data_IF_802577706896
#
_entry.id   IF_802577706896
#
_cell.length_a   1.000
_cell.length_b   1.000
_cell.length_c   1.000
_cell.angle_alpha   90.00
_cell.angle_beta   90.00
_cell.angle_gamma   90.00
#
_symmetry.space_group_name_H-M   'P 1'
#
loop_
_entity.id
_entity.type
_entity.pdbx_description
1 polymer ?
#
# COMPACT_ATOMS: atom_id res chain seq x y z
N UNK A 1 -7.33 16.82 1.58
CA UNK A 1 -6.27 16.00 1.37
C UNK A 1 -6.64 14.66 0.70
N UNK A 2 -6.22 14.33 -0.51
CA UNK A 2 -6.36 12.89 -0.58
C UNK A 2 -4.57 12.37 -0.93
N UNK A 3 -4.83 11.03 -0.30
CA UNK A 3 -3.52 10.38 -0.40
C UNK A 3 -3.70 9.04 -1.27
N UNK A 4 -2.94 8.74 -2.03
CA UNK A 4 -3.22 7.52 -2.72
C UNK A 4 -1.90 6.71 -2.77
N UNK A 5 -1.87 5.36 -1.53
CA UNK A 5 -0.95 4.87 -1.52
C UNK A 5 -0.52 3.16 -2.59
N UNK A 6 0.52 3.15 -2.91
CA UNK A 6 0.64 1.95 -3.95
C UNK A 6 1.69 1.39 -2.86
N UNK A 7 0.90 0.66 -3.05
CA UNK A 7 2.01 -1.34 -2.26
C UNK A 7 2.56 -2.55 -2.90
N UNK A 8 3.93 -2.88 -2.84
CA UNK A 8 4.05 -4.14 -3.38
C UNK A 8 4.89 -4.74 -2.99
N UNK A 9 4.33 -6.09 -2.50
CA UNK A 9 5.14 -6.87 -1.70
C UNK A 9 5.43 -8.62 -2.34
N UNK A 10 6.34 -8.69 -2.47
CA UNK A 10 7.16 -10.32 -3.34
C UNK A 10 8.12 -10.49 -3.14
N UNK A 11 8.57 -11.81 -3.07
CA UNK A 11 9.68 -12.49 -2.23
C UNK A 11 10.33 -11.26 -1.00
N UNK A 12 9.61 -11.68 0.11
CA UNK A 12 9.39 -11.08 1.33
C UNK A 12 10.15 -9.43 1.43
N UNK A 13 9.64 -8.77 -0.29
CA UNK A 13 10.22 -7.32 0.25
C UNK A 13 8.77 -6.71 0.20
N UNK A 14 8.62 -5.44 0.84
CA UNK A 14 7.89 -4.56 0.54
C UNK A 14 8.41 -3.51 -0.01
N UNK A 15 7.78 -3.22 -1.28
CA UNK A 15 7.77 -1.80 -1.75
C UNK A 15 6.74 -0.90 -1.92
N UNK A 16 7.10 0.26 -1.69
CA UNK A 16 5.82 1.48 -1.48
C UNK A 16 5.64 2.86 -1.58
N UNK A 17 4.53 3.48 -2.24
CA UNK A 17 4.78 4.79 -2.68
C UNK A 17 3.28 5.47 -2.49
N UNK A 18 3.63 6.63 -2.03
CA UNK A 18 2.26 7.59 -1.63
C UNK A 18 2.30 8.85 -2.65
N UNK A 19 1.03 9.13 -3.29
CA UNK A 19 0.78 10.49 -3.55
C UNK A 19 0.06 11.20 -2.88
N UNK A 20 0.47 12.64 -2.40
CA UNK A 20 -0.05 13.37 -1.72
C UNK A 20 -0.86 14.70 -3.18
N UNK A 21 -1.91 14.31 -2.67
CA UNK A 21 -2.99 15.81 -4.08
C UNK A 21 -2.32 16.98 -3.36
N UNK A 22 -2.38 17.16 -2.20
CA UNK A 22 -2.00 18.72 -1.97
C UNK A 22 -0.65 19.50 -2.39
N UNK A 23 0.06 18.19 -1.97
CA UNK A 23 1.33 19.21 -2.30
C UNK A 23 2.08 18.29 -3.59
N UNK A 24 1.47 17.66 -4.18
CA UNK A 24 1.74 17.31 -5.83
C UNK A 24 3.17 16.17 -5.34
N UNK A 25 3.80 15.59 -4.70
CA UNK A 25 4.91 14.88 -4.30
C UNK A 25 4.54 13.93 -4.21
N UNK A 26 5.38 12.72 -4.66
CA UNK A 26 5.61 11.09 -4.20
C UNK A 26 6.54 10.82 -3.83
N UNK A 27 6.29 10.41 -2.85
CA UNK A 27 7.22 9.54 -1.61
C UNK A 27 7.11 8.35 -1.79
N UNK A 28 8.80 7.88 -1.65
CA UNK A 28 8.59 6.55 -2.13
C UNK A 28 9.92 5.66 -0.60
N UNK A 29 8.90 4.51 -0.61
CA UNK A 29 10.10 3.78 0.32
C UNK A 29 10.52 2.22 0.02
N UNK A 30 12.17 2.17 -0.01
CA UNK A 30 12.68 1.78 -0.79
C UNK A 30 12.33 0.29 -0.77
N UNK A 31 12.21 -1.06 -1.23
CA UNK A 31 12.03 -2.63 -0.73
C UNK A 31 12.76 -2.94 0.19
N UNK A 32 12.07 -2.81 1.42
CA UNK A 32 12.15 -3.17 2.55
C UNK A 32 11.74 -4.90 2.92
N UNK A 33 12.80 -5.62 3.69
CA UNK A 33 12.51 -7.01 4.17
C UNK A 33 11.57 -6.57 4.85
N UNK A 34 10.30 -7.77 4.48
CA UNK A 34 8.81 -7.53 5.44
C UNK A 34 8.99 -8.66 6.47
N UNK A 35 8.11 -8.33 7.30
CA UNK A 35 7.57 -9.84 8.64
C UNK A 35 6.29 -10.95 7.97
N UNK A 36 6.61 -11.86 8.42
CA UNK A 36 5.56 -12.68 8.18
C UNK A 36 4.04 -12.29 8.53
N UNK A 37 3.95 -11.23 9.58
CA UNK A 37 2.96 -10.52 10.02
C UNK A 37 2.62 -9.32 9.55
N UNK A 38 3.20 -8.69 8.53
CA UNK A 38 3.17 -7.48 7.39
C UNK A 38 3.48 -6.66 8.60
N UNK A 39 4.64 -6.44 9.31
CA UNK A 39 4.24 -5.47 10.41
C UNK A 39 4.93 -4.21 9.85
N UNK A 40 5.38 -4.12 8.92
CA UNK A 40 5.76 -2.66 8.20
C UNK A 40 4.55 -2.29 7.52
N UNK A 41 3.94 -2.71 6.79
CA UNK A 41 2.66 -2.74 6.02
C UNK A 41 1.83 -1.71 6.95
N UNK A 42 1.69 -3.06 7.90
CA UNK A 42 0.64 -2.19 9.08
C UNK A 42 0.75 -0.85 9.74
N UNK A 43 1.94 -0.91 10.07
CA UNK A 43 2.19 0.28 10.52
C UNK A 43 2.58 1.65 9.17
N UNK A 44 2.75 1.60 8.05
CA UNK A 44 2.60 2.48 6.63
C UNK A 44 0.99 2.81 6.65
N UNK A 45 0.42 2.16 6.91
CA UNK A 45 -1.30 2.16 6.66
C UNK A 45 -1.58 3.33 7.85
N UNK A 46 -0.94 3.03 9.21
CA UNK A 46 -1.27 3.28 10.22
C UNK A 46 -0.94 5.17 10.53
N UNK A 47 0.25 5.16 9.79
CA UNK A 47 1.36 6.11 9.44
C UNK A 47 0.72 7.59 8.35
N UNK A 48 0.45 7.07 7.13
CA UNK A 48 -0.08 7.68 6.29
C UNK A 48 -1.79 7.86 6.26
N UNK A 49 -2.10 6.95 6.80
CA UNK A 49 -3.80 6.97 6.52
C UNK A 49 -3.90 7.19 5.28
N UNK A 50 -4.28 6.26 4.52
CA UNK A 50 -4.33 6.88 2.83
C UNK A 50 -5.80 6.87 2.69
N UNK A 51 -6.22 7.67 1.57
CA UNK A 51 -7.28 7.49 1.33
C UNK A 51 -7.66 6.82 0.00
N UNK A 52 -6.73 6.02 -0.29
CA UNK A 52 -6.85 4.65 -1.35
C UNK A 52 -5.37 4.18 -1.32
N UNK A 53 -5.57 2.69 -1.32
CA UNK A 53 -4.88 1.69 -1.10
C UNK A 53 -4.76 1.04 -2.58
N UNK A 54 -3.46 0.85 -3.23
CA UNK A 54 -3.71 0.33 -4.72
C UNK A 54 -2.42 -0.69 -4.48
N UNK A 55 -2.82 -1.80 -4.78
CA UNK A 55 -2.35 -3.12 -4.75
C UNK A 55 -2.29 -4.18 -6.14
N UNK A 56 -1.39 -4.86 -5.80
CA UNK A 56 -1.63 -6.25 -7.49
C UNK A 56 -2.72 -7.07 -7.69
N UNK A 57 -3.44 -7.30 -8.44
CA UNK A 57 -4.29 -8.36 -8.99
C UNK A 57 -3.54 -9.22 -8.16
N UNK A 58 -2.21 -9.76 -8.68
CA UNK A 58 -1.83 -10.64 -7.83
C UNK A 58 -1.14 -10.80 -6.71
N UNK A 59 -1.17 -10.47 -6.05
CA UNK A 59 -0.72 -10.01 -5.01
C UNK A 59 -1.09 -11.32 -4.39
N UNK A 60 -0.97 -12.19 -2.98
CA UNK A 60 -0.89 -13.12 -2.31
C UNK A 60 -2.31 -12.86 -1.80
N UNK A 61 -3.22 -13.98 -1.46
CA UNK A 61 -4.67 -13.89 -0.76
C UNK A 61 -4.30 -13.40 0.71
N UNK A 62 -3.46 -13.86 1.59
CA UNK A 62 -2.75 -13.25 2.59
C UNK A 62 -2.59 -11.74 2.89
N UNK A 63 -1.30 -11.66 1.95
CA UNK A 63 -1.17 -10.13 2.20
C UNK A 63 -2.39 -9.00 1.54
N UNK A 64 -2.95 -9.62 0.78
CA UNK A 64 -4.84 -9.20 0.53
C UNK A 64 -5.50 -8.92 1.60
N UNK A 65 -5.64 -10.23 2.43
CA UNK A 65 -6.18 -10.34 3.71
C UNK A 65 -5.48 -9.14 4.64
N UNK A 66 -4.52 -9.10 4.58
CA UNK A 66 -3.90 -8.03 5.37
C UNK A 66 -4.66 -6.64 5.41
N UNK A 67 -4.45 -6.29 4.08
CA UNK A 67 -4.33 -4.50 3.60
C UNK A 67 -6.10 -4.53 3.92
N UNK A 68 -7.28 -5.92 3.53
CA UNK A 68 -8.94 -5.34 3.65
C UNK A 68 -9.00 -5.17 5.34
N UNK A 69 -8.36 -6.28 5.99
CA UNK A 69 -8.93 -6.44 7.54
C UNK A 69 -8.25 -4.59 8.13
N UNK A 70 -7.38 -4.15 7.76
CA UNK A 70 -6.70 -3.05 8.31
C UNK A 70 -7.46 -1.88 7.94
N UNK A 71 -7.97 -1.81 6.56
CA UNK A 71 -9.03 -1.17 6.12
C UNK A 71 -10.26 -0.92 6.87
N UNK A 72 -10.49 -2.31 7.15
CA UNK A 72 -12.18 -2.18 7.76
C UNK A 72 -12.06 -2.16 9.11
N UNK A 73 -11.11 -2.62 9.54
CA UNK A 73 -11.22 -1.82 10.94
C UNK A 73 -11.16 -0.49 11.15
N UNK A 74 -10.72 0.48 10.07
CA UNK A 74 -10.45 2.04 9.70
C UNK A 74 -12.04 2.44 9.70
N UNK A 75 -12.65 1.51 8.75
CA UNK A 75 -13.90 1.79 8.38
C UNK A 75 -14.89 2.21 9.62
N UNK A 76 -14.85 1.65 10.57
CA UNK A 76 -15.24 1.68 11.42
C UNK A 76 -15.47 2.98 12.61
N UNK A 77 -14.01 3.19 12.10
CA UNK A 77 -13.51 4.92 12.42
C UNK A 77 -13.55 5.71 11.82
N UNK A 78 -14.54 6.33 11.05
CA UNK A 78 -14.66 7.45 10.02
C UNK A 78 -13.71 7.77 8.98
N UNK A 79 -12.87 6.96 8.49
CA UNK A 79 -11.97 7.18 7.37
C UNK A 79 -12.52 5.73 6.22
N UNK A 80 -13.03 6.49 5.40
CA UNK A 80 -13.65 5.46 4.14
C UNK A 80 -12.45 5.15 3.04
N UNK A 81 -11.58 4.70 3.64
CA UNK A 81 -10.37 4.52 2.58
C UNK A 81 -10.51 3.10 1.90
N UNK A 82 -10.18 3.31 0.84
CA UNK A 82 -10.58 2.22 -0.39
C UNK A 82 -9.51 1.12 -1.01
N UNK A 83 -9.86 -0.16 -0.97
CA UNK A 83 -8.49 -0.89 -1.73
C UNK A 83 -8.74 -1.07 -2.83
N UNK A 84 -8.12 -1.35 -4.15
CA UNK A 84 -8.16 -1.17 -5.40
C UNK A 84 -7.14 -1.83 -6.05
N UNK A 85 -7.43 -3.02 -6.41
CA UNK A 85 -6.61 -4.09 -6.80
C UNK A 85 -6.55 -3.37 -8.76
N UNK A 86 -5.33 -3.22 -9.26
CA UNK A 86 -4.67 -3.32 -10.74
C UNK A 86 -4.15 -4.47 -11.40
N UNK A 87 -4.43 -4.74 -12.48
CA UNK A 87 -3.42 -5.32 -13.19
C UNK A 87 -2.17 -5.51 -13.23
N UNK A 88 -1.62 -6.08 -12.87
CA UNK A 88 0.21 -6.11 -12.39
C UNK A 88 1.10 -5.25 -13.86
N UNK A 89 0.46 -5.02 -14.93
CA UNK A 89 0.88 -4.59 -16.33
C UNK A 89 0.90 -2.90 -16.23
N UNK A 90 0.12 -2.60 -15.63
CA UNK A 90 0.00 -1.28 -14.81
C UNK A 90 1.33 -1.05 -13.87
N UNK A 91 1.80 -2.03 -13.73
CA UNK A 91 3.32 -1.32 -13.01
C UNK A 91 4.41 -1.89 -13.97
N UNK A 92 5.29 -0.66 -13.56
CA UNK A 92 7.02 -0.58 -14.28
C UNK A 92 7.58 -0.31 -13.23
N UNK A 93 8.56 -1.56 -13.34
CA UNK A 93 9.75 -1.47 -12.08
C UNK A 93 11.16 0.02 -12.80
N UNK A 94 11.12 0.61 -12.12
CA UNK A 94 11.98 1.66 -12.05
C UNK A 94 13.32 1.25 -11.44
N UNK A 95 14.16 0.49 -11.96
CA UNK A 95 16.09 0.14 -11.00
C UNK A 95 16.58 1.57 -11.07
N UNK A 96 16.26 1.65 -10.16
CA UNK A 96 17.31 3.11 -9.95
C UNK A 96 18.83 2.83 -9.67
N UNK A 97 19.81 2.61 -10.63
CA UNK A 97 21.28 1.79 -9.63
C UNK A 97 21.86 2.78 -9.11
#
# INVERSE_FOLDING_TARGET
>A
CKIYLRVFFAHNKLGAAFYDSSSAIIYFIPDVEETSRFDITQQILTDIQPSMVICSAKTSDEYYKVLNDHLNIQTIDANNTKLQLVPQAYFRKISIE
#
